data_IF_497334311172
#
_entry.id   IF_497334311172
#
_cell.length_a   1.000
_cell.length_b   1.000
_cell.length_c   1.000
_cell.angle_alpha   90.00
_cell.angle_beta   90.00
_cell.angle_gamma   90.00
#
_symmetry.space_group_name_H-M   'P 1'
#
loop_
_entity.id
_entity.type
_entity.pdbx_description
1 polymer ?
#
# COMPACT_ATOMS: atom_id res chain seq x y z
N UNK A 1 -13.47 14.30 7.08
CA UNK A 1 -14.10 13.85 9.02
C UNK A 1 -13.86 12.20 8.68
N UNK A 2 -13.51 11.94 9.69
CA UNK A 2 -13.16 10.50 9.80
C UNK A 2 -13.81 9.59 11.18
N UNK A 3 -14.49 8.53 10.61
CA UNK A 3 -15.46 7.67 11.32
C UNK A 3 -15.39 6.44 11.31
N UNK A 4 -15.57 5.46 12.36
CA UNK A 4 -15.86 4.05 12.55
C UNK A 4 -17.26 4.12 13.61
N UNK A 5 -17.48 2.72 12.90
CA UNK A 5 -18.89 2.07 12.78
C UNK A 5 -18.86 0.76 12.84
N UNK A 6 -19.28 0.00 14.46
CA UNK A 6 -19.62 -1.50 14.20
C UNK A 6 -20.93 -1.80 13.44
N UNK A 7 -20.62 -2.82 12.66
CA UNK A 7 -21.54 -3.26 12.04
C UNK A 7 -22.26 -4.84 13.02
N UNK A 8 -23.58 -4.79 12.86
CA UNK A 8 -24.22 -5.18 13.73
C UNK A 8 -24.34 -6.92 13.53
N UNK A 9 -24.60 -6.80 12.07
CA UNK A 9 -25.20 -8.54 11.52
C UNK A 9 -24.05 -8.97 11.00
N UNK A 10 -23.85 -8.51 9.73
CA UNK A 10 -23.39 -8.85 8.33
C UNK A 10 -22.20 -7.60 7.71
N UNK A 11 -21.39 -8.31 6.91
CA UNK A 11 -20.64 -7.27 6.17
C UNK A 11 -21.26 -7.36 4.26
N UNK A 12 -22.25 -7.50 4.23
CA UNK A 12 -23.07 -7.62 3.28
C UNK A 12 -22.88 -6.20 2.85
N UNK A 13 -22.77 -5.87 1.26
CA UNK A 13 -22.69 -4.24 0.77
C UNK A 13 -23.97 -3.36 0.94
N UNK A 14 -24.98 -4.25 0.98
CA UNK A 14 -25.99 -3.52 1.90
C UNK A 14 -26.28 -2.87 2.73
N UNK A 15 -25.95 -3.82 3.99
CA UNK A 15 -25.64 -3.37 5.06
C UNK A 15 -24.35 -2.30 5.02
N UNK A 16 -23.55 -2.51 4.88
CA UNK A 16 -22.66 -1.55 4.67
C UNK A 16 -23.32 -0.02 4.18
N UNK A 17 -23.64 -0.41 3.05
CA UNK A 17 -24.30 1.11 2.51
C UNK A 17 -25.56 1.59 3.34
N UNK A 18 -26.32 1.47 4.17
CA UNK A 18 -27.33 1.35 5.40
C UNK A 18 -26.37 2.35 5.91
N UNK A 19 -25.67 1.39 6.40
CA UNK A 19 -24.88 2.01 7.90
C UNK A 19 -24.20 3.92 7.28
N UNK A 20 -23.50 3.41 6.42
CA UNK A 20 -22.94 4.99 5.80
C UNK A 20 -24.10 5.64 5.44
N UNK A 21 -25.58 5.40 5.09
CA UNK A 21 -26.22 6.47 4.34
C UNK A 21 -27.04 6.83 6.16
N UNK A 22 -27.24 6.20 6.95
CA UNK A 22 -27.40 6.42 8.34
C UNK A 22 -26.72 7.43 8.86
N UNK A 23 -25.44 7.56 8.86
CA UNK A 23 -24.08 7.81 9.19
C UNK A 23 -24.69 9.50 8.96
N UNK A 24 -24.51 9.78 7.90
CA UNK A 24 -24.58 10.95 6.67
C UNK A 24 -25.91 11.74 6.81
N UNK A 25 -26.92 11.00 6.85
CA UNK A 25 -28.16 11.25 7.71
C UNK A 25 -28.51 12.27 8.84
N UNK A 26 -27.58 11.16 9.99
CA UNK A 26 -27.55 11.15 11.29
C UNK A 26 -26.98 12.95 11.10
N UNK A 27 -25.87 13.10 10.19
CA UNK A 27 -24.69 14.18 10.58
C UNK A 27 -25.64 15.01 9.54
N UNK A 28 -26.54 15.30 8.98
CA UNK A 28 -26.84 16.38 7.83
C UNK A 28 -25.95 17.01 7.11
N UNK A 29 -25.59 15.45 6.26
CA UNK A 29 -24.91 15.62 5.38
C UNK A 29 -25.07 15.40 4.22
N UNK A 30 -25.71 15.88 2.49
CA UNK A 30 -26.23 15.36 2.08
C UNK A 30 -24.96 14.30 1.06
N UNK A 31 -25.68 12.81 0.83
CA UNK A 31 -24.73 11.81 0.10
C UNK A 31 -24.62 12.04 -1.14
N UNK A 32 -24.98 13.17 -2.08
CA UNK A 32 -24.70 13.82 -3.12
C UNK A 32 -23.48 14.97 -2.94
N UNK A 33 -22.93 15.04 -1.78
CA UNK A 33 -20.96 16.15 -1.69
C UNK A 33 -20.32 14.39 -1.54
N UNK A 34 -20.58 13.27 -1.97
CA UNK A 34 -19.81 11.98 -2.39
C UNK A 34 -19.48 11.77 -3.48
N UNK A 35 -18.28 12.49 -4.01
CA UNK A 35 -17.49 12.88 -5.32
C UNK A 35 -16.66 11.70 -5.88
N UNK A 36 -15.90 10.81 -5.02
CA UNK A 36 -15.62 9.53 -4.92
C UNK A 36 -15.59 8.93 -3.81
N UNK A 37 -15.13 7.52 -3.84
CA UNK A 37 -15.01 6.57 -2.86
C UNK A 37 -13.98 5.60 -3.45
N UNK A 38 -13.29 5.24 -2.52
CA UNK A 38 -11.94 4.28 -2.81
C UNK A 38 -12.70 2.63 -1.51
N UNK A 39 -12.04 1.83 -2.25
CA UNK A 39 -12.63 0.49 -1.47
C UNK A 39 -11.57 -0.54 -1.81
N UNK A 40 -11.49 -1.40 -1.06
CA UNK A 40 -10.24 -2.78 -1.31
C UNK A 40 -10.78 -3.38 -2.27
N UNK A 41 -11.48 -3.46 -2.98
CA UNK A 41 -11.73 -4.02 -3.93
C UNK A 41 -12.67 -5.66 -2.97
N UNK A 42 -12.92 -5.71 -2.03
CA UNK A 42 -14.24 -6.64 -1.30
C UNK A 42 -14.98 -7.26 -2.43
N UNK A 43 -15.53 -8.37 -2.71
CA UNK A 43 -16.76 -8.87 -2.89
C UNK A 43 -18.16 -7.48 -3.02
N UNK A 44 -17.94 -7.49 -0.93
CA UNK A 44 -19.30 -6.91 -0.76
C UNK A 44 -19.33 -5.42 -1.20
N UNK A 45 -17.82 -4.83 -1.50
CA UNK A 45 -18.18 -3.42 -1.71
C UNK A 45 -18.23 -3.33 -3.25
N UNK A 46 -17.30 -3.92 -3.98
CA UNK A 46 -17.70 -3.66 -5.68
C UNK A 46 -17.96 -4.40 -6.06
N UNK A 47 -19.07 -5.49 -5.98
CA UNK A 47 -20.28 -6.50 -6.45
C UNK A 47 -20.86 -5.81 -7.43
N UNK A 48 -21.14 -6.18 -8.63
CA UNK A 48 -22.11 -5.49 -9.53
C UNK A 48 -23.42 -5.42 -9.15
N UNK A 49 -23.97 -6.00 -8.65
CA UNK A 49 -25.39 -6.12 -8.37
C UNK A 49 -26.09 -5.94 -6.79
N UNK A 50 -24.81 -6.28 -5.71
CA UNK A 50 -24.89 -6.44 -4.28
C UNK A 50 -23.52 -5.37 -3.75
N UNK A 51 -22.88 -5.12 -3.95
CA UNK A 51 -22.03 -4.11 -3.75
C UNK A 51 -22.29 -3.04 -3.28
N UNK A 52 -21.64 -2.74 -2.55
CA UNK A 52 -21.55 -1.61 -1.79
C UNK A 52 -21.74 -0.06 -2.80
N UNK A 53 -20.51 -0.13 -3.64
CA UNK A 53 -21.11 0.70 -4.66
C UNK A 53 -21.85 0.97 -5.72
N UNK A 54 -22.37 -0.20 -6.23
CA UNK A 54 -23.40 -0.55 -6.69
C UNK A 54 -24.86 0.37 -6.68
N UNK A 55 -25.07 -0.15 -5.07
CA UNK A 55 -25.73 0.68 -4.02
C UNK A 55 -25.76 2.25 -4.12
N UNK A 56 -24.43 2.78 -3.82
CA UNK A 56 -23.76 4.15 -3.92
C UNK A 56 -24.05 4.87 -4.94
N UNK A 57 -24.00 3.65 -6.28
CA UNK A 57 -24.30 4.49 -7.67
C UNK A 57 -26.05 4.79 -7.94
N UNK A 58 -26.77 4.05 -7.02
CA UNK A 58 -28.14 4.65 -7.49
C UNK A 58 -28.32 5.69 -6.72
N UNK A 59 -27.64 6.22 -5.71
CA UNK A 59 -28.32 6.83 -5.21
C UNK A 59 -27.67 9.06 -5.61
N UNK A 60 -25.86 8.38 -5.91
CA UNK A 60 -25.17 9.13 -6.28
C UNK A 60 -24.62 9.06 -7.92
N UNK A 61 -25.14 8.97 -8.99
CA UNK A 61 -24.82 8.01 -10.21
C UNK A 61 -23.70 8.56 -10.68
N UNK A 62 -23.19 9.98 -10.77
CA UNK A 62 -21.50 10.09 -11.02
C UNK A 62 -20.45 10.20 -10.37
N UNK A 63 -21.10 9.44 -8.95
CA UNK A 63 -19.80 8.97 -7.88
C UNK A 63 -18.70 8.35 -8.80
N UNK A 64 -17.24 8.86 -8.07
CA UNK A 64 -16.23 8.36 -9.04
C UNK A 64 -15.47 6.84 -7.74
N UNK A 65 -15.69 5.83 -8.34
CA UNK A 65 -15.35 4.89 -7.66
C UNK A 65 -14.66 3.95 -7.90
N UNK A 66 -13.07 4.07 -7.02
CA UNK A 66 -11.52 3.32 -7.26
C UNK A 66 -11.10 2.54 -6.48
N UNK A 67 -10.92 1.38 -7.16
CA UNK A 67 -10.39 0.18 -6.10
C UNK A 67 -8.97 0.49 -5.88
N UNK A 68 -8.71 0.17 -4.37
CA UNK A 68 -7.41 1.35 -3.36
C UNK A 68 -6.05 0.71 -4.43
N UNK A 69 -5.09 1.66 -4.74
CA UNK A 69 -3.80 1.31 -5.73
C UNK A 69 -3.23 0.38 -5.18
N UNK A 70 -2.64 1.32 -3.32
CA UNK A 70 -2.38 -0.03 -2.11
C UNK A 70 -2.82 -1.16 -2.38
N UNK A 71 -3.72 -1.65 -2.29
CA UNK A 71 -4.50 -3.12 -2.48
C UNK A 71 -4.42 -3.48 -3.49
N UNK A 72 -4.52 -2.86 -4.66
CA UNK A 72 -4.10 -3.02 -6.23
C UNK A 72 -2.69 -3.68 -6.30
N UNK A 73 -1.49 -3.16 -6.09
CA UNK A 73 0.07 -3.46 -5.81
C UNK A 73 0.00 -4.68 -4.88
N UNK A 74 -0.43 -4.47 -3.82
CA UNK A 74 -0.40 -5.87 -3.11
C UNK A 74 -0.92 -6.70 -3.75
N UNK A 75 -2.03 -6.92 -4.17
CA UNK A 75 -2.58 -8.45 -5.14
C UNK A 75 -1.53 -8.78 -6.12
N UNK A 76 -0.96 -7.65 -6.96
CA UNK A 76 0.40 -8.11 -8.38
C UNK A 76 1.40 -8.71 -7.24
N UNK A 77 1.81 -8.16 -6.08
CA UNK A 77 2.73 -8.84 -5.51
C UNK A 77 2.87 -9.92 -5.54
N UNK A 78 1.27 -10.72 -4.65
CA UNK A 78 1.56 -11.83 -4.73
C UNK A 78 1.24 -13.03 -5.82
N UNK A 79 1.29 -12.66 -6.82
CA UNK A 79 1.70 -13.27 -8.20
C UNK A 79 2.75 -13.91 -8.53
N UNK A 80 3.17 -14.91 -7.69
CA UNK A 80 4.45 -15.40 -7.85
C UNK A 80 4.25 -17.00 -8.44
N UNK A 81 4.79 -17.02 -9.24
CA UNK A 81 5.51 -18.22 -10.25
C UNK A 81 5.05 -19.82 -9.36
N UNK A 82 4.84 -21.21 -9.88
CA UNK A 82 4.74 -21.84 -8.74
C UNK A 82 6.04 -21.89 -8.06
N UNK A 83 7.51 -21.88 -8.92
CA UNK A 83 8.49 -22.04 -8.94
C UNK A 83 9.08 -21.21 -7.46
N UNK A 84 8.73 -20.22 -7.69
CA UNK A 84 8.96 -19.15 -7.00
C UNK A 84 8.06 -18.89 -5.26
N UNK A 85 6.86 -19.22 -5.41
CA UNK A 85 5.88 -19.70 -4.72
C UNK A 85 6.14 -20.78 -3.29
N UNK A 86 7.00 -21.68 -4.03
CA UNK A 86 7.70 -23.24 -3.51
C UNK A 86 8.94 -22.48 -2.74
N UNK A 87 9.45 -21.54 -3.45
CA UNK A 87 11.16 -21.03 -2.59
C UNK A 87 10.35 -20.51 -1.49
N UNK A 88 9.76 -19.02 -1.84
CA UNK A 88 9.29 -18.62 -0.67
C UNK A 88 8.96 -19.48 0.68
N UNK A 89 7.91 -20.62 0.33
CA UNK A 89 7.37 -21.20 1.12
C UNK A 89 8.48 -22.14 2.30
N UNK A 90 9.61 -22.44 1.57
CA UNK A 90 10.39 -23.06 2.03
C UNK A 90 11.67 -22.10 3.24
N UNK A 91 11.65 -20.69 2.60
CA UNK A 91 12.35 -19.83 3.37
C UNK A 91 11.60 -19.13 4.86
N UNK A 92 10.24 -19.18 4.12
CA UNK A 92 9.09 -18.79 5.53
C UNK A 92 9.50 -20.02 6.81
N UNK A 93 9.06 -21.31 6.15
CA UNK A 93 9.24 -22.40 6.79
C UNK A 93 10.74 -22.49 7.80
N UNK A 94 11.80 -22.22 7.20
CA UNK A 94 13.07 -21.80 7.71
C UNK A 94 12.67 -20.53 8.62
N UNK A 95 12.59 -19.60 8.39
CA UNK A 95 12.08 -18.29 9.44
C UNK A 95 11.50 -18.76 10.77
N UNK A 96 10.48 -19.06 10.51
CA UNK A 96 9.33 -19.46 11.63
C UNK A 96 10.14 -20.68 12.08
N UNK A 97 10.71 -21.86 11.95
CA UNK A 97 11.22 -22.54 12.90
C UNK A 97 12.48 -21.88 13.77
N UNK A 98 13.38 -20.84 13.18
CA UNK A 98 13.77 -19.87 14.13
C UNK A 98 13.18 -19.36 15.32
N UNK A 99 11.87 -18.28 14.80
CA UNK A 99 11.45 -17.39 15.39
C UNK A 99 10.65 -18.22 16.18
N UNK A 100 9.71 -19.12 15.99
CA UNK A 100 8.80 -19.73 16.49
C UNK A 100 9.18 -20.53 18.12
N UNK A 101 10.30 -20.50 18.10
CA UNK A 101 10.88 -21.21 19.38
C UNK A 101 11.57 -20.42 19.63
N UNK A 102 11.90 -20.07 21.33
CA UNK A 102 12.50 -18.62 21.79
C UNK A 102 13.89 -19.15 22.48
N UNK A 103 13.92 -21.00 22.38
CA UNK A 103 15.37 -21.44 22.54
C UNK A 103 16.43 -21.29 20.91
N UNK A 104 15.60 -21.54 19.90
CA UNK A 104 16.11 -21.33 18.74
C UNK A 104 16.59 -20.14 18.73
N UNK A 105 15.39 -18.48 18.80
CA UNK A 105 15.63 -17.75 18.90
C UNK A 105 16.93 -16.75 19.59
N UNK A 106 17.08 -17.47 20.85
CA UNK A 106 18.71 -16.89 21.47
C UNK A 106 19.76 -17.67 21.05
N UNK A 107 19.97 -18.75 20.80
CA UNK A 107 20.68 -19.14 20.11
C UNK A 107 21.31 -18.44 18.78
N UNK A 108 19.99 -18.59 17.57
CA UNK A 108 20.36 -17.63 16.65
C UNK A 108 20.90 -16.05 16.76
N UNK A 109 20.73 -15.73 18.08
CA UNK A 109 20.80 -14.23 17.89
C UNK A 109 22.25 -14.45 18.33
N UNK A 110 22.47 -15.22 19.18
CA UNK A 110 24.05 -15.13 19.81
C UNK A 110 24.78 -15.70 18.43
N UNK A 111 24.70 -16.69 17.61
CA UNK A 111 25.29 -16.84 16.55
C UNK A 111 25.91 -15.65 15.52
N UNK A 112 24.64 -14.84 15.43
CA UNK A 112 24.97 -13.51 14.61
C UNK A 112 25.93 -12.93 15.47
N UNK A 113 25.74 -13.17 17.04
CA UNK A 113 26.57 -11.96 17.42
C UNK A 113 28.08 -12.35 17.34
N UNK A 114 28.66 -14.24 17.44
CA UNK A 114 29.43 -14.37 17.18
C UNK A 114 29.87 -14.27 15.95
N UNK A 115 29.23 -14.21 14.89
CA UNK A 115 29.81 -13.96 13.53
C UNK A 115 29.66 -12.22 13.06
N UNK A 116 29.51 -11.10 13.87
CA UNK A 116 29.24 -9.90 13.94
C UNK A 116 28.48 -9.36 12.66
N UNK A 117 27.24 -10.27 12.73
CA UNK A 117 26.40 -9.84 11.81
C UNK A 117 25.38 -8.53 12.22
N UNK A 118 25.39 -8.06 10.79
CA UNK A 118 25.03 -6.54 11.37
C UNK A 118 23.40 -7.01 11.59
N UNK A 119 22.73 -7.54 11.33
CA UNK A 119 21.39 -8.09 12.09
C UNK A 119 21.70 -9.01 13.03
N UNK A 120 20.70 -8.54 14.15
CA UNK A 120 21.08 -9.97 15.29
C UNK A 120 19.90 -10.88 15.07
N UNK A 121 18.79 -10.64 14.32
CA UNK A 121 17.62 -10.93 14.36
C UNK A 121 16.84 -10.99 12.93
N UNK A 122 15.75 -12.08 12.90
CA UNK A 122 15.10 -12.85 11.66
C UNK A 122 13.62 -11.98 12.24
N UNK A 123 12.70 -11.48 11.31
CA UNK A 123 11.40 -11.07 11.04
C UNK A 123 10.61 -12.02 11.13
N UNK A 124 9.89 -12.55 12.12
CA UNK A 124 8.50 -13.14 12.41
C UNK A 124 7.67 -13.12 10.62
N UNK A 125 7.48 -13.95 9.74
CA UNK A 125 6.69 -13.49 8.79
C UNK A 125 5.41 -14.59 9.26
N UNK A 126 4.23 -13.45 9.06
CA UNK A 126 2.69 -14.01 8.81
C UNK A 126 2.06 -13.32 7.51
N UNK A 127 1.03 -14.49 7.23
CA UNK A 127 0.92 -14.50 5.55
C UNK A 127 -0.23 -13.25 5.77
N UNK A 128 -0.40 -12.39 6.59
CA UNK A 128 -1.51 -10.80 5.90
C UNK A 128 -0.78 -9.64 6.19
N UNK A 129 0.26 -9.69 5.87
CA UNK A 129 0.86 -8.17 5.05
C UNK A 129 2.80 -7.97 4.76
N UNK A 130 2.26 -7.87 3.32
CA UNK A 130 3.21 -8.30 2.03
C UNK A 130 4.03 -6.87 2.63
N UNK A 131 4.16 -6.06 3.15
CA UNK A 131 5.06 -5.23 3.95
C UNK A 131 6.41 -5.67 4.60
N UNK A 132 5.99 -6.58 5.70
CA UNK A 132 6.69 -7.19 6.47
C UNK A 132 7.51 -8.25 5.64
N UNK A 133 7.12 -9.09 4.39
CA UNK A 133 8.22 -9.93 3.68
C UNK A 133 8.92 -9.25 3.02
N UNK A 134 9.25 -7.73 2.23
CA UNK A 134 10.31 -7.41 1.84
C UNK A 134 11.42 -7.23 3.17
N UNK A 135 11.05 -6.53 4.51
CA UNK A 135 11.82 -6.27 4.91
C UNK A 135 12.65 -7.58 5.65
N UNK A 136 11.58 -8.98 6.34
CA UNK A 136 11.80 -10.01 6.46
C UNK A 136 13.05 -10.72 5.94
N UNK A 137 12.64 -10.80 4.26
CA UNK A 137 13.57 -11.11 3.01
C UNK A 137 15.03 -10.68 3.28
N UNK A 138 14.67 -9.22 3.21
CA UNK A 138 15.90 -8.54 3.26
C UNK A 138 17.29 -9.15 4.62
N UNK A 139 16.24 -8.93 5.60
CA UNK A 139 17.13 -9.50 6.71
C UNK A 139 17.38 -11.36 6.25
N UNK A 140 16.39 -11.71 6.18
CA UNK A 140 17.09 -13.16 5.69
C UNK A 140 18.37 -13.27 4.80
N UNK A 141 18.22 -12.85 3.80
CA UNK A 141 19.52 -12.55 2.44
C UNK A 141 20.90 -11.97 3.54
N UNK A 142 20.31 -10.93 4.12
CA UNK A 142 21.67 -10.56 4.93
C UNK A 142 22.67 -11.65 5.70
N UNK A 143 21.38 -12.43 6.37
CA UNK A 143 21.47 -13.32 7.50
C UNK A 143 21.82 -15.17 6.67
N UNK A 144 21.84 -15.24 5.57
CA UNK A 144 21.74 -16.50 4.39
C UNK A 144 22.37 -17.49 5.43
N UNK A 145 24.31 -17.03 5.32
CA UNK A 145 25.39 -17.74 5.95
C UNK A 145 24.82 -18.45 6.95
N UNK A 146 24.58 -17.50 8.33
CA UNK A 146 24.42 -17.59 9.58
C UNK A 146 22.95 -18.46 9.56
N UNK A 147 22.24 -18.62 8.57
CA UNK A 147 20.60 -19.51 8.80
C UNK A 147 21.36 -20.40 8.24
N UNK A 148 22.27 -20.70 7.11
CA UNK A 148 22.51 -22.05 6.73
C UNK A 148 23.38 -22.70 8.20
N UNK A 149 24.66 -22.42 8.73
CA UNK A 149 25.28 -22.63 9.78
C UNK A 149 24.66 -23.07 10.97
N UNK A 150 23.49 -22.55 10.99
CA UNK A 150 22.15 -22.68 12.08
C UNK A 150 21.59 -23.97 11.86
N UNK A 151 21.43 -24.32 10.55
CA UNK A 151 20.83 -25.74 10.51
C UNK A 151 21.59 -26.57 10.40
N UNK A 152 22.84 -26.68 9.59
CA UNK A 152 23.84 -27.45 9.94
C UNK A 152 23.71 -27.20 11.56
N UNK A 153 24.31 -27.24 12.37
CA UNK A 153 24.47 -27.42 13.46
C UNK A 153 23.77 -27.72 14.37
N UNK A 154 21.65 -27.43 14.10
CA UNK A 154 21.32 -28.32 14.60
C UNK A 154 20.78 -29.47 13.87
N UNK A 155 21.55 -30.27 13.08
CA UNK A 155 21.45 -31.64 12.47
C UNK A 155 19.59 -31.46 11.97
N UNK A 156 19.05 -30.14 11.29
CA UNK A 156 18.41 -30.39 9.99
C UNK A 156 18.54 -30.42 8.60
N UNK A 157 19.05 -31.15 8.19
CA UNK A 157 19.74 -31.30 6.98
C UNK A 157 19.05 -31.28 5.77
N UNK A 158 17.75 -31.85 5.57
CA UNK A 158 16.67 -31.51 5.26
C UNK A 158 16.44 -30.04 4.24
N UNK A 159 16.07 -29.23 5.26
CA UNK A 159 15.77 -27.76 5.56
C UNK A 159 17.00 -27.29 5.07
N UNK A 160 18.31 -27.36 6.09
CA UNK A 160 19.53 -26.64 5.02
C UNK A 160 19.75 -27.10 3.78
N UNK A 161 19.64 -28.54 3.01
CA UNK A 161 19.50 -28.78 1.43
C UNK A 161 18.26 -27.50 0.61
N UNK A 162 17.32 -28.13 1.20
CA UNK A 162 16.73 -27.22 0.58
C UNK A 162 17.09 -25.33 0.42
N UNK A 163 17.07 -24.99 1.99
CA UNK A 163 17.84 -23.84 1.65
C UNK A 163 19.05 -23.09 0.68
N UNK A 164 19.90 -24.04 0.51
CA UNK A 164 20.80 -24.36 -0.56
C UNK A 164 20.01 -24.51 -1.95
N UNK A 165 19.14 -25.18 -2.17
CA UNK A 165 18.76 -24.97 -3.70
C UNK A 165 17.93 -23.51 -4.30
N UNK A 166 17.19 -23.13 -2.96
CA UNK A 166 16.68 -21.90 -2.81
C UNK A 166 17.48 -20.50 -2.90
N UNK A 167 18.48 -20.79 -2.79
CA UNK A 167 19.32 -19.30 -2.32
C UNK A 167 19.13 -18.40 -3.57
N UNK A 168 19.37 -18.57 -4.86
CA UNK A 168 18.89 -17.76 -5.65
C UNK A 168 17.69 -16.85 -5.89
N UNK A 169 16.67 -17.58 -5.59
CA UNK A 169 14.94 -17.09 -5.21
C UNK A 169 15.09 -16.12 -4.05
N UNK A 170 15.85 -16.68 -3.17
CA UNK A 170 15.69 -15.68 -1.78
C UNK A 170 16.04 -14.32 -2.65
N UNK A 171 17.50 -14.06 -2.68
CA UNK A 171 17.90 -12.78 -3.66
C UNK A 171 17.22 -11.83 -4.42
N UNK A 172 16.96 -13.03 -5.41
CA UNK A 172 16.10 -12.51 -6.15
C UNK A 172 14.86 -11.63 -5.84
N UNK A 173 14.14 -12.39 -5.03
CA UNK A 173 12.91 -12.09 -4.15
C UNK A 173 13.01 -10.90 -2.74
N UNK A 174 14.47 -10.76 -2.61
CA UNK A 174 14.79 -10.02 -1.42
C UNK A 174 14.51 -8.40 -2.59
N UNK A 175 15.20 -8.22 -3.42
CA UNK A 175 15.31 -7.30 -4.39
C UNK A 175 13.88 -7.01 -4.84
N UNK A 176 12.99 -7.47 -5.29
CA UNK A 176 11.51 -7.77 -6.50
C UNK A 176 10.65 -6.73 -4.68
N UNK A 177 10.19 -7.64 -3.64
CA UNK A 177 9.96 -7.28 -2.68
C UNK A 177 10.69 -5.55 -1.99
N UNK A 178 11.48 -5.58 -1.91
CA UNK A 178 12.25 -4.45 -1.43
C UNK A 178 11.92 -2.61 -2.69
N UNK A 179 11.54 -3.27 -3.92
CA UNK A 179 10.87 -2.50 -5.20
C UNK A 179 9.65 -2.13 -4.73
N UNK A 180 8.54 -3.36 -4.48
CA UNK A 180 7.33 -2.80 -3.92
C UNK A 180 7.40 -2.65 -3.12
N UNK A 181 7.88 -2.48 -2.03
CA UNK A 181 7.76 -1.65 -0.85
C UNK A 181 7.95 -0.36 -0.80
N UNK A 182 9.04 -0.09 -1.88
CA UNK A 182 9.24 1.87 -2.27
C UNK A 182 8.28 1.70 -2.93
N UNK A 183 7.43 1.43 -4.05
CA UNK A 183 6.08 1.89 -4.86
C UNK A 183 5.19 1.90 -3.68
N UNK A 184 5.12 0.98 -2.78
CA UNK A 184 4.29 1.33 -2.18
C UNK A 184 4.43 2.47 -1.08
N UNK A 185 5.67 3.10 -0.05
CA UNK A 185 5.81 3.78 0.49
C UNK A 185 5.43 5.20 -0.56
N UNK A 186 5.62 5.13 -1.91
CA UNK A 186 5.59 6.13 -2.55
C UNK A 186 3.84 6.71 -2.96
N UNK A 187 3.12 5.09 -2.94
CA UNK A 187 2.03 5.19 -2.80
C UNK A 187 0.97 5.82 -1.70
N UNK A 188 1.71 5.54 -0.63
CA UNK A 188 1.10 6.29 0.87
C UNK A 188 1.28 7.23 1.00
N UNK A 189 0.16 7.85 2.11
CA UNK A 189 0.25 9.46 2.52
C UNK A 189 -0.79 10.18 2.54
N UNK A 190 -1.12 11.35 2.88
CA UNK A 190 -2.40 12.30 2.93
C UNK A 190 -2.36 12.93 1.82
N UNK A 191 -1.30 12.81 0.82
CA UNK A 191 -1.72 13.93 -0.42
C UNK A 191 -1.50 13.18 -1.87
N UNK A 192 -2.20 12.06 -1.79
CA UNK A 192 -1.93 10.96 -2.58
C UNK A 192 -3.36 11.43 -4.17
N UNK A 193 -3.21 11.68 -5.35
CA UNK A 193 -3.86 12.32 -5.99
C UNK A 193 -3.73 11.16 -7.06
N UNK A 194 -4.73 11.27 -8.20
CA UNK A 194 -5.01 9.85 -9.05
C UNK A 194 -3.93 10.18 -10.01
N UNK A 195 -3.49 11.56 -10.45
CA UNK A 195 -2.59 11.51 -11.45
C UNK A 195 -0.94 11.22 -10.88
N UNK A 196 -0.75 11.20 -9.70
CA UNK A 196 0.84 11.56 -9.05
C UNK A 196 0.70 9.82 -8.92
N UNK A 197 -0.88 9.03 -8.86
CA UNK A 197 -0.51 7.18 -8.48
C UNK A 197 -0.52 6.93 -10.07
N UNK A 198 -1.14 7.41 -10.84
CA UNK A 198 -0.86 7.51 -12.45
C UNK A 198 0.47 7.03 -12.77
N UNK A 199 1.22 8.15 -12.59
CA UNK A 199 2.74 8.34 -12.57
C UNK A 199 3.10 7.17 -12.07
N UNK A 200 3.16 7.34 -10.19
CA UNK A 200 3.94 6.15 -10.23
C UNK A 200 3.80 4.67 -10.41
N UNK A 201 2.36 4.24 -10.61
CA UNK A 201 2.21 3.49 -11.66
C UNK A 201 2.95 2.68 -12.82
N UNK A 202 3.12 4.19 -13.74
CA UNK A 202 3.63 3.77 -15.46
C UNK A 202 4.63 3.51 -15.20
N UNK A 203 5.37 4.52 -13.73
CA UNK A 203 7.14 4.45 -14.08
C UNK A 203 7.55 3.27 -13.60
N UNK A 204 6.77 2.71 -12.40
CA UNK A 204 7.13 1.01 -12.29
C UNK A 204 6.57 0.28 -13.32
N UNK A 205 6.00 0.06 -14.37
CA UNK A 205 6.01 -1.00 -15.26
C UNK A 205 7.30 -0.39 -15.92
N UNK A 206 7.36 0.39 -16.56
CA UNK A 206 8.40 0.32 -17.23
C UNK A 206 10.03 0.50 -16.64
N UNK A 207 10.15 0.48 -15.08
CA UNK A 207 11.15 -0.07 -14.42
C UNK A 207 11.14 -1.79 -14.29
N UNK A 208 9.84 -2.29 -14.71
CA UNK A 208 9.59 -3.79 -14.62
C UNK A 208 10.06 -4.14 -15.97
N UNK A 209 10.02 -3.70 -16.88
CA UNK A 209 10.27 -3.58 -18.17
C UNK A 209 11.80 -3.82 -18.59
N UNK A 210 12.63 -2.69 -17.60
CA UNK A 210 13.91 -2.13 -17.75
C UNK A 210 14.80 -3.53 -17.31
N UNK A 211 13.79 -3.73 -16.07
CA UNK A 211 14.82 -4.89 -15.27
C UNK A 211 14.75 -6.23 -15.80
N UNK A 212 13.30 -6.29 -16.87
CA UNK A 212 13.57 -7.70 -17.38
C UNK A 212 14.62 -7.89 -18.72
N UNK A 213 14.95 -6.71 -19.28
CA UNK A 213 15.70 -6.72 -20.29
C UNK A 213 17.12 -6.89 -19.28
N UNK A 214 17.64 -6.27 -18.57
CA UNK A 214 19.09 -6.10 -18.30
C UNK A 214 19.38 -7.32 -17.66
N UNK A 215 18.24 -8.21 -17.07
CA UNK A 215 18.57 -9.61 -16.22
C UNK A 215 18.87 -10.21 -17.55
N UNK A 216 18.02 -10.72 -19.04
CA UNK A 216 18.29 -11.55 -20.15
C UNK A 216 19.91 -10.85 -20.41
N UNK A 217 20.23 -9.65 -20.52
CA UNK A 217 21.60 -9.51 -20.55
C UNK A 217 22.62 -10.13 -19.52
N UNK A 218 21.99 -10.39 -18.77
CA UNK A 218 22.99 -10.84 -17.35
C UNK A 218 23.70 -9.32 -16.73
N UNK A 219 22.96 -8.57 -16.59
CA UNK A 219 23.52 -7.47 -15.85
C UNK A 219 22.67 -6.80 -14.71
N UNK A 220 23.63 -7.36 -13.54
CA UNK A 220 22.44 -7.46 -11.92
C UNK A 220 23.17 -6.35 -11.72
N UNK A 221 23.18 -4.65 -12.33
CA UNK A 221 23.20 -3.36 -11.28
C UNK A 221 22.34 -3.12 -10.53
N UNK A 222 20.95 -3.73 -11.00
CA UNK A 222 19.47 -3.22 -10.48
C UNK A 222 19.28 -4.38 -9.59
N UNK A 223 19.85 -5.36 -9.35
CA UNK A 223 19.43 -6.15 -8.28
C UNK A 223 20.85 -6.39 -7.43
N UNK A 224 20.44 -5.37 -6.06
CA UNK A 224 22.00 -5.30 -5.04
C UNK A 224 21.82 -7.19 -4.73
N UNK A 225 20.95 -7.52 -4.24
CA UNK A 225 21.27 -8.56 -3.47
C UNK A 225 21.57 -9.78 -4.96
N UNK A 226 20.84 -9.67 -5.31
CA UNK A 226 21.16 -10.82 -6.86
C UNK A 226 22.45 -10.98 -7.35
N UNK A 227 23.06 -9.68 -7.46
CA UNK A 227 24.17 -9.20 -8.02
C UNK A 227 25.46 -9.87 -7.06
N UNK A 228 25.54 -9.73 -5.58
CA UNK A 228 26.50 -10.11 -4.40
C UNK A 228 26.71 -11.56 -4.98
N UNK A 229 25.71 -12.42 -5.21
CA UNK A 229 26.00 -13.52 -6.15
C UNK A 229 25.82 -14.33 -7.22
N UNK A 230 26.21 -13.18 -8.13
CA UNK A 230 26.14 -13.30 -9.48
C UNK A 230 26.61 -14.54 -9.89
N UNK A 231 27.80 -14.94 -9.76
CA UNK A 231 28.69 -15.88 -10.20
C UNK A 231 27.63 -17.20 -9.82
N UNK A 232 26.59 -17.73 -8.66
CA UNK A 232 25.83 -18.62 -8.43
C UNK A 232 24.77 -18.48 -9.30
N UNK A 233 24.88 -17.63 -10.37
CA UNK A 233 23.12 -17.32 -11.43
C UNK A 233 23.35 -18.03 -12.16
N UNK A 234 22.36 -18.72 -12.48
CA UNK A 234 22.65 -19.55 -13.64
C UNK A 234 21.66 -18.91 -15.09
N UNK A 235 21.52 -19.20 -16.32
CA UNK A 235 21.05 -18.90 -17.40
C UNK A 235 19.16 -19.06 -16.89
N UNK A 236 19.39 -20.59 -16.45
CA UNK A 236 17.71 -20.82 -15.94
C UNK A 236 17.07 -20.32 -14.72
N UNK A 237 17.94 -19.69 -14.50
CA UNK A 237 17.42 -18.54 -12.75
C UNK A 237 16.96 -17.03 -13.76
N UNK A 238 17.87 -16.50 -15.12
CA UNK A 238 17.29 -15.26 -15.58
C UNK A 238 16.27 -15.74 -16.50
N UNK A 239 15.89 -16.97 -16.84
CA UNK A 239 14.78 -17.18 -17.78
C UNK A 239 13.42 -17.37 -16.93
N UNK A 240 13.95 -17.80 -15.43
CA UNK A 240 12.65 -17.46 -14.76
C UNK A 240 12.39 -16.53 -14.35
N UNK A 241 13.35 -15.44 -13.87
CA UNK A 241 13.25 -14.29 -13.26
C UNK A 241 12.46 -13.13 -13.78
N UNK A 242 13.28 -13.62 -15.48
CA UNK A 242 12.41 -12.67 -16.54
C UNK A 242 10.89 -12.89 -16.44
N UNK A 243 10.88 -14.45 -16.91
CA UNK A 243 9.15 -14.65 -17.22
C UNK A 243 8.21 -14.06 -15.84
N UNK A 244 8.98 -13.90 -14.51
CA UNK A 244 8.02 -13.86 -13.23
C UNK A 244 8.02 -12.11 -13.96
N UNK A 245 8.99 -11.26 -14.19
CA UNK A 245 8.56 -9.87 -13.94
C UNK A 245 8.12 -9.54 -15.26
N UNK A 246 8.05 -10.52 -16.20
CA UNK A 246 7.11 -10.18 -17.33
C UNK A 246 5.32 -10.54 -16.67
N UNK A 247 5.43 -11.53 -15.91
CA UNK A 247 4.21 -11.18 -15.63
C UNK A 247 3.77 -10.46 -14.64
N UNK A 248 4.23 -9.72 -13.78
CA UNK A 248 4.21 -8.82 -12.78
C UNK A 248 3.78 -7.78 -13.74
N UNK A 249 4.22 -6.95 -14.51
CA UNK A 249 4.02 -5.75 -15.80
C UNK A 249 2.61 -6.27 -16.19
N UNK A 250 2.43 -7.35 -16.95
CA UNK A 250 0.96 -7.35 -17.18
C UNK A 250 0.33 -7.66 -16.05
N UNK A 251 0.13 -8.24 -15.13
CA UNK A 251 -0.97 -7.91 -13.78
C UNK A 251 -0.71 -6.24 -13.70
N UNK A 252 0.39 -5.73 -13.37
CA UNK A 252 0.00 -4.29 -13.10
C UNK A 252 -0.85 -3.71 -14.38
N UNK A 253 -0.19 -3.68 -15.47
CA UNK A 253 -1.16 -3.41 -16.82
C UNK A 253 -2.66 -3.14 -16.44
N UNK A 254 -2.79 -5.06 -16.44
CA UNK A 254 -4.53 -5.18 -16.10
C UNK A 254 -4.96 -4.52 -15.23
N UNK A 255 -4.31 -4.69 -13.68
CA UNK A 255 -5.07 -4.20 -12.87
C UNK A 255 -4.87 -2.43 -12.70
N UNK A 256 -4.29 -1.86 -13.52
CA UNK A 256 -4.43 -0.38 -13.20
C UNK A 256 -4.97 -0.17 -14.59
N UNK A 257 -5.28 -0.90 -15.47
CA UNK A 257 -5.58 -0.17 -16.69
C UNK A 257 -6.96 1.04 -16.96
N UNK A 258 -7.54 1.06 -15.89
CA UNK A 258 -8.42 2.08 -15.67
C UNK A 258 -7.46 3.39 -14.82
N UNK A 259 -6.74 3.65 -14.35
CA UNK A 259 -5.40 4.85 -14.19
C UNK A 259 -5.01 5.01 -15.16
N UNK A 260 -4.53 4.06 -15.71
CA UNK A 260 -3.07 4.12 -16.84
C UNK A 260 -4.32 4.91 -18.10
N UNK A 261 -5.23 4.67 -17.88
CA UNK A 261 -6.39 5.12 -19.42
C UNK A 261 -6.85 6.44 -18.47
N UNK A 262 -6.38 6.80 -17.41
CA UNK A 262 -7.02 8.34 -16.86
C UNK A 262 -6.20 9.74 -18.04
N UNK A 263 -7.36 10.29 -18.72
CA UNK A 263 -6.72 11.43 -19.49
C UNK A 263 -6.34 12.29 -18.52
N UNK A 264 -4.84 13.06 -18.86
CA UNK A 264 -4.42 13.80 -18.12
C UNK A 264 -4.17 14.83 -18.75
N UNK A 265 -4.28 15.80 -18.48
CA UNK A 265 -3.77 16.86 -19.60
C UNK A 265 -2.83 17.72 -19.22
N UNK A 266 -2.15 18.50 -19.97
CA UNK A 266 -1.22 19.29 -19.47
C UNK A 266 -1.40 20.29 -19.06
N UNK A 267 -2.71 20.91 -19.41
CA UNK A 267 -3.18 22.18 -18.24
C UNK A 267 -3.45 21.65 -17.21
N UNK A 268 -3.99 20.64 -16.61
CA UNK A 268 -3.97 20.33 -15.63
C UNK A 268 -2.28 20.30 -14.81
N UNK A 269 -1.73 20.59 -15.49
CA UNK A 269 -0.17 20.39 -14.42
C UNK A 269 0.14 21.99 -14.77
N UNK A 270 0.08 22.31 -15.87
CA UNK A 270 0.21 23.96 -16.30
C UNK A 270 -0.65 24.70 -17.30
N UNK A 271 -1.60 25.72 -15.81
CA UNK A 271 -3.12 25.95 -16.53
C UNK A 271 -2.53 26.94 -17.92
N UNK A 272 -1.27 27.91 -17.20
CA UNK A 272 -0.73 29.23 -17.85
C UNK A 272 -0.25 29.01 -19.23
N UNK A 273 0.65 27.97 -19.30
CA UNK A 273 1.33 27.62 -20.59
C UNK A 273 0.85 26.35 -21.48
N UNK A 274 -0.43 25.88 -21.37
CA UNK A 274 -0.72 24.33 -21.70
C UNK A 274 -1.11 24.83 -23.35
N UNK A 275 -0.76 23.61 -23.97
CA UNK A 275 -1.61 23.95 -25.60
C UNK A 275 -3.14 24.03 -25.35
N UNK A 276 -3.93 24.89 -25.78
CA UNK A 276 -5.17 24.80 -25.75
C UNK A 276 -5.93 23.80 -26.51
N UNK A 277 -5.28 23.59 -27.77
CA UNK A 277 -5.92 23.26 -29.04
C UNK A 277 -5.73 21.80 -28.26
N UNK A 278 -5.15 21.17 -27.16
CA UNK A 278 -4.89 19.60 -27.08
C UNK A 278 -6.30 20.10 -25.91
N UNK A 279 -7.00 20.84 -25.05
CA UNK A 279 -7.16 20.61 -24.27
C UNK A 279 -8.64 20.29 -24.63
N UNK A 280 -9.28 19.60 -23.53
CA UNK A 280 -10.72 19.37 -24.04
C UNK A 280 -11.90 20.43 -24.18
N UNK A 281 -12.53 20.49 -24.89
CA UNK A 281 -13.08 21.90 -25.83
C UNK A 281 -14.08 22.55 -24.85
N UNK A 282 -14.83 21.39 -23.77
CA UNK A 282 -15.33 22.47 -22.41
C UNK A 282 -14.86 23.34 -22.01
N UNK A 283 -13.22 23.28 -21.90
CA UNK A 283 -12.47 24.04 -21.15
C UNK A 283 -11.58 25.03 -21.67
N UNK A 284 -11.35 25.14 -23.10
CA UNK A 284 -10.73 26.00 -23.79
C UNK A 284 -10.98 27.23 -23.31
N UNK A 285 -11.84 28.11 -23.34
CA UNK A 285 -12.41 29.45 -23.38
C UNK A 285 -12.26 29.54 -21.91
N UNK A 286 -12.65 29.10 -20.58
CA UNK A 286 -11.88 28.89 -19.31
C UNK A 286 -10.16 28.96 -19.36
N UNK A 287 -9.51 28.19 -20.01
CA UNK A 287 -7.55 28.38 -19.85
C UNK A 287 -7.51 29.59 -20.50
N UNK A 288 -7.87 30.30 -21.89
CA UNK A 288 -8.00 31.37 -22.41
C UNK A 288 -7.88 31.99 -21.45
N UNK A 289 -8.78 32.41 -20.49
CA UNK A 289 -9.03 33.36 -19.52
C UNK A 289 -8.09 33.63 -18.58
N UNK A 290 -7.95 32.31 -18.09
CA UNK A 290 -6.65 32.61 -17.15
C UNK A 290 -5.56 32.51 -17.97
N UNK A 291 -5.43 32.39 -18.59
CA UNK A 291 -4.05 32.90 -19.24
C UNK A 291 -3.96 34.20 -19.28
N UNK A 292 -4.63 34.99 -19.58
CA UNK A 292 -4.32 36.15 -20.12
C UNK A 292 -4.98 37.34 -18.88
N UNK A 293 -5.47 36.76 -17.65
CA UNK A 293 -5.91 37.21 -16.60
C UNK A 293 -4.79 37.55 -15.38
N UNK A 294 -4.28 38.90 -14.82
CA UNK A 294 -3.15 38.71 -14.11
C UNK A 294 -4.24 38.79 -12.68
N UNK A 295 -4.95 38.83 -12.45
CA UNK A 295 -5.79 39.45 -11.25
C UNK A 295 -6.35 37.46 -10.91
N UNK A 296 -6.70 37.45 -11.66
CA UNK A 296 -7.18 35.44 -11.26
C UNK A 296 -6.33 34.28 -10.46
N UNK A 297 -4.82 34.69 -10.64
CA UNK A 297 -3.88 33.79 -10.21
C UNK A 297 -4.10 33.59 -8.47
N UNK A 298 -5.27 33.88 -8.04
CA UNK A 298 -5.14 34.13 -7.28
C UNK A 298 -7.02 33.16 -6.84
N UNK A 299 -7.66 32.56 -7.52
CA UNK A 299 -9.09 31.92 -7.19
C UNK A 299 -9.59 31.50 -8.64
N UNK A 300 -9.19 30.13 -8.24
CA UNK A 300 -9.44 29.10 -9.04
C UNK A 300 -11.18 28.82 -9.61
N UNK A 301 -11.58 28.85 -8.43
CA UNK A 301 -12.97 29.10 -8.11
C UNK A 301 -14.49 29.41 -8.86
N UNK A 302 -13.92 30.15 -9.70
CA UNK A 302 -15.25 30.68 -10.85
C UNK A 302 -15.08 29.66 -11.94
N UNK A 303 -14.12 28.84 -12.55
CA UNK A 303 -14.00 28.04 -13.29
C UNK A 303 -14.71 26.84 -13.50
N UNK A 304 -16.22 26.69 -13.61
CA UNK A 304 -17.28 25.13 -13.41
C UNK A 304 -16.87 24.15 -14.11
N UNK A 305 -15.95 23.95 -14.99
CA UNK A 305 -15.58 23.19 -15.98
C UNK A 305 -14.25 22.78 -15.56
N UNK A 306 -13.62 23.27 -15.46
CA UNK A 306 -12.13 22.54 -15.17
C UNK A 306 -11.80 22.38 -13.90
N UNK A 307 -12.75 23.21 -13.11
CA UNK A 307 -12.95 22.96 -11.34
C UNK A 307 -13.69 21.35 -11.97
N UNK A 308 -14.81 20.92 -12.67
CA UNK A 308 -15.24 19.66 -11.88
C UNK A 308 -14.28 18.66 -12.59
N UNK A 309 -13.32 18.82 -13.89
CA UNK A 309 -12.70 17.92 -14.72
C UNK A 309 -11.64 17.78 -13.55
N UNK A 310 -10.78 18.80 -12.83
CA UNK A 310 -10.22 18.98 -11.77
C UNK A 310 -10.12 17.85 -10.26
N UNK A 311 -11.10 18.21 -9.87
CA UNK A 311 -12.01 18.18 -8.73
C UNK A 311 -11.98 16.41 -8.61
N UNK A 312 -12.25 15.87 -9.79
CA UNK A 312 -12.68 14.66 -10.37
C UNK A 312 -11.28 13.80 -10.30
N UNK A 313 -10.27 14.52 -10.25
CA UNK A 313 -8.80 13.76 -10.46
C UNK A 313 -7.70 14.04 -9.20
N UNK A 314 -7.73 15.51 -8.78
CA UNK A 314 -6.84 15.50 -7.60
C UNK A 314 -7.88 15.08 -6.23
N UNK A 315 -8.82 15.58 -5.71
CA UNK A 315 -9.45 15.00 -4.70
C UNK A 315 -10.05 13.90 -4.38
N UNK A 316 -10.18 12.77 -4.79
CA UNK A 316 -10.02 11.10 -4.63
C UNK A 316 -8.99 10.90 -4.18
N UNK A 317 -9.09 10.42 -2.84
CA UNK A 317 -8.20 9.57 -2.10
C UNK A 317 -8.01 8.00 -3.01
N UNK A 318 -6.54 7.83 -3.78
CA UNK A 318 -7.26 6.41 -4.80
C UNK A 318 -6.58 5.33 -3.39
N UNK A 319 -6.08 5.39 -2.30
CA UNK A 319 -5.45 5.00 -0.78
C UNK A 319 -6.47 4.73 0.30
N UNK A 320 -6.39 3.18 0.58
CA UNK A 320 -7.00 2.66 2.05
C UNK A 320 -6.40 3.50 3.08
N UNK A 321 -5.11 4.30 2.61
CA UNK A 321 -4.06 4.76 3.61
C UNK A 321 -4.38 5.40 4.88
N UNK A 322 -5.40 6.10 4.83
CA UNK A 322 -6.48 6.77 6.22
C UNK A 322 -7.00 5.80 6.89
N UNK A 323 -7.95 4.93 6.44
CA UNK A 323 -8.33 3.72 7.28
C UNK A 323 -7.08 2.80 7.55
N UNK A 324 -6.55 2.59 7.00
CA UNK A 324 -5.40 1.56 7.65
C UNK A 324 -4.27 2.33 8.59
N UNK A 325 -4.10 3.44 8.35
CA UNK A 325 -3.96 4.26 9.78
C UNK A 325 -4.43 4.23 11.02
N UNK A 326 -6.17 3.95 10.71
CA UNK A 326 -6.46 4.32 11.52
C UNK A 326 -7.40 2.64 12.16
N UNK A 327 -6.98 1.64 11.77
CA UNK A 327 -6.70 0.53 11.93
C UNK A 327 -5.26 0.13 12.83
N UNK A 328 -4.29 0.47 12.70
CA UNK A 328 -3.31 0.80 13.27
C UNK A 328 -3.29 1.52 14.65
N UNK A 329 -3.73 2.57 14.37
CA UNK A 329 -4.48 3.42 15.92
C UNK A 329 -5.63 2.38 16.42
N UNK A 330 -6.23 2.09 15.75
CA UNK A 330 -7.33 0.94 16.63
C UNK A 330 -6.69 -0.10 17.17
N UNK A 331 -5.80 -0.89 16.44
CA UNK A 331 -4.32 -2.01 17.18
C UNK A 331 -3.56 -1.75 18.48
N UNK A 332 -3.44 -0.67 18.26
CA UNK A 332 -2.75 0.50 19.85
C UNK A 332 -3.62 0.65 20.73
N UNK A 333 -4.69 1.02 20.40
CA UNK A 333 -5.76 1.46 21.37
C UNK A 333 -6.25 0.12 21.88
N UNK A 334 -6.54 -1.11 21.36
CA UNK A 334 -7.11 -2.27 21.56
C UNK A 334 -5.86 -3.32 22.26
N UNK A 335 -4.92 -2.68 22.52
CA UNK A 335 -4.01 -3.21 23.30
C UNK A 335 -4.47 -3.40 25.04
N UNK A 336 -3.75 -4.47 25.75
CA UNK A 336 -4.63 -5.17 27.18
C UNK A 336 -4.12 -3.59 28.40
N UNK A 337 -3.69 -3.03 27.96
CA UNK A 337 -3.16 -1.76 28.43
C UNK A 337 -4.19 -0.55 28.64
N UNK A 338 -5.14 -0.51 27.84
CA UNK A 338 -6.35 0.27 27.47
C UNK A 338 -7.53 0.15 26.68
N UNK A 339 -7.90 -0.69 28.17
CA UNK A 339 -9.39 -1.30 27.66
C UNK A 339 -10.89 -0.47 27.84
N UNK A 340 -10.73 1.10 28.47
CA UNK A 340 -11.53 1.95 28.02
C UNK A 340 -12.09 2.51 27.11
N UNK A 341 -11.19 2.64 26.34
CA UNK A 341 -11.42 3.59 25.37
C UNK A 341 -12.44 3.01 24.04
N UNK A 342 -12.97 3.94 23.62
CA UNK A 342 -14.18 3.24 22.80
C UNK A 342 -14.34 4.21 21.35
N UNK A 343 -13.46 3.63 20.63
CA UNK A 343 -13.11 3.46 19.09
C UNK A 343 -14.53 4.37 17.95
N UNK A 344 -15.86 3.75 18.33
CA UNK A 344 -17.42 4.74 17.61
C UNK A 344 -17.81 5.58 18.46
N UNK A 345 -17.88 5.72 19.49
CA UNK A 345 -18.76 6.82 20.24
C UNK A 345 -18.29 7.65 21.17
N UNK A 346 -16.41 7.52 21.31
CA UNK A 346 -16.23 8.50 22.14
C UNK A 346 -15.42 9.65 20.99
N UNK A 347 -14.93 9.01 20.26
CA UNK A 347 -14.54 9.54 19.11
C UNK A 347 -12.24 9.38 19.52
N UNK A 348 -12.28 8.49 20.11
CA UNK A 348 -10.83 7.74 20.18
C UNK A 348 -10.07 7.80 19.19
N UNK A 349 -10.65 7.29 18.37
CA UNK A 349 -9.77 7.04 17.11
C UNK A 349 -9.58 8.76 15.86
N UNK A 350 -10.15 9.82 16.23
CA UNK A 350 -10.23 10.84 16.18
C UNK A 350 -9.50 11.75 16.79
N UNK A 351 -9.64 11.72 18.03
CA UNK A 351 -8.00 12.11 18.63
C UNK A 351 -6.50 11.62 18.45
N UNK A 352 -6.50 9.92 18.08
CA UNK A 352 -5.21 9.21 17.66
C UNK A 352 -4.42 9.55 16.34
N UNK A 353 -5.83 10.34 15.59
CA UNK A 353 -4.72 10.41 14.07
C UNK A 353 -4.97 12.02 13.36
N UNK A 354 -5.29 12.98 14.44
CA UNK A 354 -5.81 14.32 14.64
C UNK A 354 -4.14 14.81 14.92
N UNK A 355 -4.00 15.72 13.98
CA UNK A 355 -2.50 16.72 14.26
C UNK A 355 -2.85 17.38 15.27
N UNK A 356 -4.22 17.41 15.34
CA UNK A 356 -4.38 19.00 16.29
C UNK A 356 -3.61 18.48 18.39
N UNK A 357 -3.17 19.80 18.31
CA UNK A 357 -2.53 19.70 20.06
C UNK A 357 -3.26 19.93 20.85
N UNK A 358 -4.04 19.49 21.81
CA UNK A 358 -5.14 19.78 22.40
C UNK A 358 -4.43 20.96 23.59
N UNK A 359 -4.74 21.83 24.28
CA UNK A 359 -4.28 22.55 24.82
C UNK A 359 -4.67 21.72 26.57
N UNK A 360 -3.88 21.27 26.47
CA UNK A 360 -3.75 20.48 28.19
C UNK A 360 -3.33 20.93 29.25
N UNK A 361 -3.01 22.62 28.94
CA UNK A 361 -2.74 23.65 30.59
C UNK A 361 -4.27 24.30 30.79
N UNK A 362 -4.77 23.88 29.83
CA UNK A 362 -6.68 24.82 29.69
C UNK A 362 -7.31 23.55 30.05
N UNK A 363 -7.19 22.82 29.40
CA UNK A 363 -7.88 21.24 30.06
C UNK A 363 -7.76 20.82 31.26
N UNK A 364 -6.62 21.36 31.82
CA UNK A 364 -6.37 20.75 33.31
C UNK A 364 -6.89 21.80 34.19
N UNK A 365 -6.84 23.40 33.88
CA UNK A 365 -7.01 24.19 34.49
C UNK A 365 -8.77 24.25 34.73
N UNK A 366 -9.48 23.54 33.91
CA UNK A 366 -11.10 22.73 33.73
C UNK A 366 -11.58 21.73 34.64
N UNK A 367 -10.55 20.73 35.05
CA UNK A 367 -10.95 19.80 35.86
C UNK A 367 -10.46 20.55 37.54
N UNK A 368 -11.53 20.17 38.31
CA UNK A 368 -11.30 20.17 39.53
C UNK A 368 -10.72 19.12 40.09
N UNK A 369 -9.15 19.06 40.74
CA UNK A 369 -8.95 17.82 41.36
C UNK A 369 -9.59 16.97 42.35
N UNK A 370 -10.15 15.50 42.38
CA UNK A 370 -10.60 15.42 43.39
C UNK A 370 -9.48 14.44 44.03
N UNK A 371 -8.97 15.55 45.42
CA UNK A 371 -8.43 14.68 46.42
C UNK A 371 -8.60 13.08 46.85
N UNK A 372 -7.62 12.58 46.73
CA UNK A 372 -8.03 10.97 47.07
C UNK A 372 -8.42 11.04 48.57
N UNK A 373 -9.06 10.45 49.14
CA UNK A 373 -9.20 10.42 50.72
C UNK A 373 -8.78 8.99 50.64
#
# INVERSE_FOLDING_TARGET
>A
MLFAINLITDTRGLSIFNTVKSYFTKNNIPLNNIVACATDGAPSMVGRYRGFVAYLKEEVPNVLCIHCVVHRQHLVGKHLSTSLHSSLTIIIRAINKIKSNAKNDRIFRQLCQDNNEDFITLLLQTEVQWLSKGTSLACFVALYDSVIQFFESNNETNLCQQLKTVKNDAFYLADIFKRFHDVNLQLQGANKTLIGCQSIVSLFIEKLELLCYNLLKREFHQFPELSSIKDDVTPEDTDRFSSHLNKLKLDMEKRFEDILKLKVYDWMKNPFTANIEEADTTCQEELLEIRYDEEIKKMPVLYSNMWKMIFSLLIPFPTSYLVESGFSAINHIMTKERNRLNISERGDLRLCLTKIEPDIQYLVSQHQPQGSH
#
